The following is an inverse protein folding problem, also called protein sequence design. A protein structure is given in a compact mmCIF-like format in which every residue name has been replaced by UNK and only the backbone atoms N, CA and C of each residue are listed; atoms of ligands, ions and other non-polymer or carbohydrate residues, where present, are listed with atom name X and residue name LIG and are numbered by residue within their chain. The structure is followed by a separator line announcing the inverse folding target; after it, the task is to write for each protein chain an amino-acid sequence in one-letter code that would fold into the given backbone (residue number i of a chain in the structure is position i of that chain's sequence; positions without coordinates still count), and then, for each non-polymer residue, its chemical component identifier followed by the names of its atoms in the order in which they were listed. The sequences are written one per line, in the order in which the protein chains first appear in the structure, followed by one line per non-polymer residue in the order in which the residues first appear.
data_IF_978630986547
#
_entry.id   IF_978630986547
#
_cell.length_a   1.000
_cell.length_b   1.000
_cell.length_c   1.000
_cell.angle_alpha   90.00
_cell.angle_beta   90.00
_cell.angle_gamma   90.00
#
_symmetry.space_group_name_H-M   'P 1'
#
loop_
_entity.id
_entity.type
_entity.pdbx_description
1 polymer ?
#
# COMPACT_ATOMS: atom_id res chain seq x y z
N UNK A 1 9.04 -8.25 -19.10
CA UNK A 1 8.58 -6.85 -18.88
C UNK A 1 7.00 -6.32 -18.99
N UNK A 2 6.74 -6.51 -20.09
CA UNK A 2 4.97 -6.59 -19.76
C UNK A 2 4.38 -7.70 -19.25
N UNK A 3 4.80 -9.03 -18.58
CA UNK A 3 4.08 -9.88 -17.82
C UNK A 3 3.89 -9.20 -16.36
N UNK A 4 5.14 -8.39 -15.97
CA UNK A 4 5.62 -7.72 -14.85
C UNK A 4 4.33 -6.75 -14.60
N UNK A 5 3.82 -6.30 -15.54
CA UNK A 5 2.99 -4.80 -15.78
C UNK A 5 1.41 -5.27 -15.60
N UNK A 6 1.38 -6.84 -15.94
CA UNK A 6 -0.22 -7.45 -16.18
C UNK A 6 0.01 -8.33 -14.31
N UNK A 7 0.89 -8.84 -14.02
CA UNK A 7 0.91 -10.00 -12.80
C UNK A 7 0.73 -9.00 -11.71
N UNK A 8 1.38 -8.06 -11.30
CA UNK A 8 1.71 -7.20 -10.40
C UNK A 8 0.48 -6.21 -9.76
N UNK A 9 -0.10 -5.58 -10.68
CA UNK A 9 -1.56 -5.49 -10.20
C UNK A 9 -2.74 -6.62 -9.48
N UNK A 10 -2.38 -8.02 -10.07
CA UNK A 10 -3.23 -8.90 -9.85
C UNK A 10 -2.45 -9.70 -8.80
N UNK A 11 -1.31 -9.56 -8.11
CA UNK A 11 -0.67 -9.62 -7.11
C UNK A 11 -1.51 -9.11 -5.64
N UNK A 12 -2.21 -7.86 -6.06
CA UNK A 12 -2.78 -7.20 -4.97
C UNK A 12 -4.29 -7.31 -5.05
N UNK A 13 -4.76 -8.03 -5.77
CA UNK A 13 -6.19 -8.14 -5.93
C UNK A 13 -6.49 -9.21 -4.91
N UNK A 14 -5.52 -9.92 -4.46
CA UNK A 14 -5.51 -11.26 -3.68
C UNK A 14 -5.54 -10.63 -2.71
N UNK A 15 -5.12 -9.51 -1.35
CA UNK A 15 -4.92 -9.08 -0.38
C UNK A 15 -6.72 -8.37 0.05
N UNK A 16 -6.80 -7.51 -0.87
CA UNK A 16 -8.28 -6.77 -1.11
C UNK A 16 -9.22 -7.48 -1.21
N UNK A 17 -9.30 -9.32 -1.70
CA UNK A 17 -10.59 -9.59 -1.67
C UNK A 17 -11.17 -9.99 0.12
N UNK A 18 -10.52 -10.16 1.00
CA UNK A 18 -10.30 -9.98 2.49
C UNK A 18 -10.81 -8.57 3.06
N UNK A 19 -10.85 -7.62 1.97
CA UNK A 19 -11.38 -6.51 2.29
C UNK A 19 -12.99 -6.21 1.75
N UNK A 20 -13.29 -7.03 1.61
CA UNK A 20 -15.03 -7.56 1.35
C UNK A 20 -16.07 -6.72 2.17
N UNK A 21 -16.10 -6.79 3.18
CA UNK A 21 -16.98 -6.28 3.94
C UNK A 21 -16.54 -4.94 4.70
N UNK A 22 -15.02 -4.21 4.35
CA UNK A 22 -15.02 -2.66 4.68
C UNK A 22 -15.24 -2.21 3.13
N UNK A 23 -15.36 -2.80 1.76
CA UNK A 23 -15.86 -2.47 1.02
C UNK A 23 -16.87 -1.93 1.49
N UNK A 24 -18.22 -2.47 1.73
CA UNK A 24 -19.31 -2.14 1.85
C UNK A 24 -19.53 -1.58 2.66
N UNK A 25 -18.89 -1.68 3.99
CA UNK A 25 -18.99 -0.74 5.06
C UNK A 25 -19.10 0.76 4.11
N UNK A 26 -18.11 1.00 3.31
CA UNK A 26 -17.75 2.19 2.48
C UNK A 26 -18.48 2.41 1.76
N UNK A 27 -20.07 1.81 1.17
CA UNK A 27 -20.46 2.47 0.75
C UNK A 27 -20.53 2.04 -0.52
N UNK A 28 -19.55 0.70 -1.12
CA UNK A 28 -18.68 0.40 -2.34
C UNK A 28 -19.68 -1.16 -2.42
N UNK A 29 -19.37 -1.48 -3.61
CA UNK A 29 -20.22 -3.47 -3.72
C UNK A 29 -19.05 -3.97 -3.36
N UNK A 30 -19.09 -4.77 -2.66
CA UNK A 30 -18.36 -5.77 -2.25
C UNK A 30 -17.44 -6.57 -3.28
N UNK A 31 -18.15 -7.16 -4.50
CA UNK A 31 -17.90 -7.89 -5.34
C UNK A 31 -16.87 -6.65 -6.49
N UNK A 32 -16.63 -5.75 -6.53
CA UNK A 32 -15.62 -5.09 -6.38
C UNK A 32 -14.05 -5.44 -6.20
N UNK A 33 -14.04 -5.51 -4.80
CA UNK A 33 -12.88 -6.51 -5.08
C UNK A 33 -11.96 -7.57 -5.55
N UNK A 34 -13.35 -8.49 -6.44
CA UNK A 34 -12.27 -9.22 -7.14
C UNK A 34 -12.10 -9.34 -8.32
N UNK A 35 -12.26 -8.22 -9.19
CA UNK A 35 -12.11 -7.67 -10.48
C UNK A 35 -10.89 -6.75 -9.90
N UNK A 36 -9.87 -7.50 -10.36
CA UNK A 36 -8.41 -6.38 -10.63
C UNK A 36 -8.59 -5.40 -11.57
N UNK A 37 -7.04 -4.63 -10.94
CA UNK A 37 -7.36 -3.17 -11.49
C UNK A 37 -8.90 -2.19 -11.33
N UNK A 38 -9.82 -2.51 -11.17
CA UNK A 38 -10.75 -1.86 -10.87
C UNK A 38 -10.75 -1.82 -9.53
N UNK A 39 -10.62 -3.08 -8.37
CA UNK A 39 -10.19 -3.53 -7.02
C UNK A 39 -9.65 -2.43 -6.55
N UNK A 40 -8.84 -1.87 -7.14
CA UNK A 40 -7.66 -1.06 -6.73
C UNK A 40 -7.98 0.78 -7.18
N UNK A 41 -8.54 0.72 -8.50
CA UNK A 41 -9.19 2.34 -8.47
C UNK A 41 -10.57 2.43 -7.17
N UNK A 42 -11.25 1.50 -7.15
CA UNK A 42 -12.11 1.81 -6.06
C UNK A 42 -11.83 1.85 -4.45
N UNK A 43 -10.58 0.95 -4.07
CA UNK A 43 -9.93 1.41 -2.82
C UNK A 43 -9.53 3.02 -3.06
N UNK A 44 -8.73 3.56 -3.99
CA UNK A 44 -8.67 4.57 -3.98
C UNK A 44 -9.45 5.83 -3.81
N UNK A 45 -10.71 5.21 -3.88
CA UNK A 45 -12.14 6.07 -4.28
C UNK A 45 -12.27 6.57 -2.49
N UNK A 46 -12.35 5.12 -1.79
CA UNK A 46 -12.40 4.97 -0.64
C UNK A 46 -11.34 5.71 0.40
N UNK A 47 -10.31 5.54 0.27
CA UNK A 47 -9.17 6.22 0.78
C UNK A 47 -9.17 7.58 0.56
N UNK A 48 -10.13 8.08 -0.47
CA UNK A 48 -10.13 9.43 -0.97
C UNK A 48 -8.32 9.80 -1.26
N UNK A 49 -7.90 8.63 -2.05
CA UNK A 49 -6.28 8.97 -2.84
C UNK A 49 -6.29 9.40 -3.68
N UNK A 50 -5.57 10.53 -4.52
CA UNK A 50 -5.38 10.77 -5.80
C UNK A 50 -4.95 9.79 -6.73
N UNK A 51 -5.62 9.91 -7.75
CA UNK A 51 -5.13 9.10 -9.13
C UNK A 51 -3.82 8.45 -9.24
N UNK A 52 -2.54 8.70 -8.89
CA UNK A 52 -1.29 8.97 -8.92
C UNK A 52 -0.28 8.02 -8.37
N UNK A 53 -1.81 7.83 -7.43
CA UNK A 53 -0.89 6.59 -5.95
C UNK A 53 -1.78 5.34 -6.63
N UNK A 54 -2.48 5.22 -7.73
CA UNK A 54 -2.33 4.23 -8.33
C UNK A 54 -1.74 3.94 -9.91
N UNK A 55 -1.29 4.67 -10.24
CA UNK A 55 0.28 4.65 -11.21
C UNK A 55 1.50 4.18 -10.82
N UNK A 56 1.81 5.01 -9.50
CA UNK A 56 2.73 4.49 -8.49
C UNK A 56 2.51 2.83 -8.21
N UNK A 57 1.38 2.43 -8.25
CA UNK A 57 1.60 0.44 -8.57
C UNK A 57 2.11 0.22 -9.60
N UNK A 58 1.52 0.72 -10.65
CA UNK A 58 2.27 0.08 -11.63
C UNK A 58 4.23 0.07 -11.55
N UNK A 59 5.33 0.82 -11.13
CA UNK A 59 6.13 1.13 -10.73
C UNK A 59 6.59 0.11 -9.84
N UNK A 60 8.09 -1.13 -9.91
CA UNK A 60 8.09 -2.39 -9.36
C UNK A 60 9.06 -1.51 -7.96
N UNK A 61 8.68 -2.00 -6.86
CA UNK A 61 9.23 -1.92 -5.83
C UNK A 61 8.29 -0.82 -4.98
N UNK A 62 8.27 -0.13 -5.83
CA UNK A 62 7.51 1.54 -5.57
C UNK A 62 5.94 0.33 -4.92
N UNK A 63 5.02 0.17 -5.78
CA UNK A 63 4.08 -0.60 -6.30
C UNK A 63 3.65 -1.49 -4.44
N UNK A 64 4.41 -2.28 -3.91
CA UNK A 64 4.31 -3.28 -2.40
C UNK A 64 4.10 -2.10 -1.72
N UNK A 65 5.00 -0.93 -1.44
CA UNK A 65 5.30 0.01 -0.56
C UNK A 65 3.77 1.34 -0.52
N UNK A 66 3.47 1.53 -1.66
CA UNK A 66 2.52 2.18 -1.95
C UNK A 66 0.60 1.31 -1.15
N UNK A 67 1.23 0.11 -1.89
CA UNK A 67 -0.28 -0.78 -1.51
C UNK A 67 -0.22 -1.07 -0.03
N UNK A 68 0.79 -1.02 0.53
CA UNK A 68 1.15 -0.88 2.06
C UNK A 68 0.09 0.22 2.71
N UNK A 69 0.88 1.68 2.02
CA UNK A 69 -0.12 2.65 2.67
C UNK A 69 -1.56 2.22 2.62
N UNK A 70 -2.00 2.22 1.00
CA UNK A 70 -3.02 1.65 0.99
C UNK A 70 -4.24 1.25 2.27
N UNK A 71 -3.47 -0.06 2.54
CA UNK A 71 -3.92 -0.70 3.50
C UNK A 71 -4.18 0.26 4.65
N UNK A 72 -3.15 0.55 4.87
CA UNK A 72 -2.73 1.78 6.83
C UNK A 72 -4.04 2.88 6.15
N UNK A 73 -3.94 3.32 5.17
CA UNK A 73 -5.09 4.55 5.09
C UNK A 73 -6.39 3.69 5.06
N UNK A 74 -7.00 2.57 4.31
CA UNK A 74 -7.78 1.92 4.84
C UNK A 74 -8.09 1.67 6.37
N UNK A 75 -7.11 1.18 7.03
CA UNK A 75 -7.12 0.66 8.31
C UNK A 75 -7.80 2.20 9.40
N UNK A 76 -7.26 3.13 8.85
CA UNK A 76 -7.54 4.20 9.54
C UNK A 76 -8.87 4.74 9.19
N UNK A 77 -9.43 4.92 8.16
CA UNK A 77 -10.67 4.96 7.75
C UNK A 77 -12.02 4.25 8.96
N UNK A 78 -11.46 3.02 9.49
CA UNK A 78 -12.09 2.78 10.05
C UNK A 78 -11.89 2.62 11.79
N UNK A 79 -11.34 3.47 12.11
CA UNK A 79 -10.51 4.61 13.32
C UNK A 79 -9.14 3.79 14.15
N UNK A 80 -8.60 2.92 13.39
CA UNK A 80 -7.62 2.34 14.04
C UNK A 80 -6.62 2.91 13.42
N UNK A 81 -5.82 3.43 14.55
CA UNK A 81 -4.57 4.82 14.12
C UNK A 81 -3.44 4.17 14.90
N UNK A 82 -3.63 2.69 15.97
CA UNK A 82 -2.51 2.75 16.35
C UNK A 82 -1.10 1.67 15.72
N UNK A 83 -0.28 1.83 16.06
CA UNK A 83 1.16 1.22 14.86
C UNK A 83 1.07 0.10 14.66
N UNK A 84 0.40 -0.90 15.77
CA UNK A 84 0.25 -2.23 15.84
C UNK A 84 -0.94 -2.51 14.88
N UNK A 85 -2.04 -1.99 15.03
CA UNK A 85 -2.79 -2.51 14.09
C UNK A 85 -2.78 -2.17 12.61
N UNK A 86 -2.10 -0.91 12.19
CA UNK A 86 -1.31 -0.43 11.02
C UNK A 86 -0.43 -1.59 10.03
N UNK A 87 0.51 -2.08 11.45
CA UNK A 87 1.75 -3.37 11.41
C UNK A 87 0.50 -4.23 10.76
N UNK A 88 -0.54 -5.08 11.40
CA UNK A 88 -1.26 -5.89 11.27
C UNK A 88 -1.80 -6.32 9.96
N UNK A 89 -2.70 -5.13 9.63
CA UNK A 89 -3.06 -5.10 8.35
C UNK A 89 -2.16 -4.67 7.11
N UNK A 90 -0.78 -4.42 7.06
CA UNK A 90 0.00 -4.90 6.23
C UNK A 90 0.56 -6.25 6.62
N UNK A 91 1.19 -6.36 7.07
CA UNK A 91 1.34 -8.53 7.43
C UNK A 91 0.61 -9.62 7.21
N UNK A 92 -0.38 -8.98 8.08
CA UNK A 92 -1.56 -10.11 7.68
C UNK A 92 -2.80 -9.44 7.46
N UNK A 93 -2.33 -8.79 6.23
CA UNK A 93 -4.19 -8.46 5.72
C UNK A 93 -5.36 -9.85 5.70
N UNK A 94 -4.85 -10.80 5.04
CA UNK A 94 -6.30 -12.08 5.06
C UNK A 94 -6.46 -11.99 6.14
N UNK A 95 -6.40 -12.26 7.37
CA UNK A 95 -6.51 -11.96 8.62
C UNK A 95 -7.37 -10.68 9.52
N UNK A 96 -6.56 -9.96 9.21
CA UNK A 96 -6.93 -8.61 9.72
C UNK A 96 -8.32 -8.13 9.10
N UNK A 97 -8.05 -7.64 7.66
CA UNK A 97 -8.56 -7.24 7.37
C UNK A 97 -10.45 -7.36 7.21
N UNK A 98 -11.00 -9.18 7.10
CA UNK A 98 -12.25 -9.69 7.40
C UNK A 98 -12.30 -9.43 8.89
N UNK A 99 -11.10 -9.93 9.72
CA UNK A 99 -11.44 -9.67 11.21
C UNK A 99 -12.02 -8.40 11.13
N UNK A 100 -11.49 -7.27 11.12
CA UNK A 100 -11.94 -5.64 10.69
C UNK A 100 -13.81 -5.62 9.95
N UNK A 101 -13.77 -5.80 9.28
CA UNK A 101 -15.02 -6.53 8.16
C UNK A 101 -16.29 -6.72 9.37
N UNK A 102 -16.01 -8.03 9.86
CA UNK A 102 -16.70 -8.74 11.05
C UNK A 102 -17.20 -7.85 12.09
N UNK A 103 -16.56 -6.89 12.39
CA UNK A 103 -17.42 -6.13 13.29
C UNK A 103 -18.48 -5.09 13.34
N UNK A 104 -19.16 -5.46 13.78
CA UNK A 104 -20.38 -4.68 13.48
C UNK A 104 -20.54 -3.06 13.95
N UNK A 105 -19.73 -2.48 15.16
CA UNK A 105 -19.95 -1.29 15.33
C UNK A 105 -18.67 -0.63 14.83
N UNK A 106 -18.21 -0.75 13.87
CA UNK A 106 -17.39 0.17 13.17
C UNK A 106 -18.05 0.70 11.77
N UNK A 107 -18.41 2.11 11.95
CA UNK A 107 -18.49 2.81 11.12
C UNK A 107 -17.32 3.45 10.36
N UNK A 108 -17.68 3.57 9.25
CA UNK A 108 -16.33 4.12 7.75
C UNK A 108 -16.47 6.07 8.45
N UNK A 109 -15.10 5.82 8.57
CA UNK A 109 -15.01 7.29 8.45
C UNK A 109 -14.68 7.74 7.41
N UNK A 110 -15.02 9.05 7.09
CA UNK A 110 -14.45 9.43 5.77
C UNK A 110 -12.82 10.29 6.07
N UNK A 111 -11.96 9.90 5.00
CA UNK A 111 -10.85 10.36 4.83
C UNK A 111 -10.34 11.79 5.42
N UNK A 112 -11.55 12.81 4.98
CA UNK A 112 -11.41 14.11 5.03
C UNK A 112 -11.99 14.37 6.59
N UNK A 113 -12.75 13.82 7.22
CA UNK A 113 -13.43 13.63 8.71
C UNK A 113 -12.32 13.74 9.67
N UNK A 114 -11.82 12.63 9.62
CA UNK A 114 -10.25 12.40 10.55
C UNK A 114 -9.86 13.62 11.52
N UNK A 115 -9.82 12.93 12.66
CA UNK A 115 -9.22 13.57 13.58
C UNK A 115 -7.58 13.92 13.42
N UNK A 116 -7.00 14.92 13.56
CA UNK A 116 -5.63 15.09 13.34
C UNK A 116 -4.75 14.77 14.65
N UNK A 117 -4.32 12.92 14.68
CA UNK A 117 -3.43 12.29 15.40
C UNK A 117 -2.17 12.97 15.25
N UNK A 118 -2.00 13.22 16.69
CA UNK A 118 -0.42 13.53 17.00
C UNK A 118 0.07 12.42 17.29
N UNK A 119 1.24 12.30 16.00
CA UNK A 119 1.90 11.61 15.66
C UNK A 119 3.46 10.87 16.99
N UNK A 120 3.76 9.84 17.85
CA UNK A 120 4.39 10.16 19.03
C UNK A 120 5.97 9.74 18.35
N UNK A 121 6.80 10.39 18.86
CA UNK A 121 8.68 10.06 18.74
C UNK A 121 8.94 8.91 17.99
N UNK A 122 8.55 7.68 18.19
CA UNK A 122 8.71 6.49 17.99
C UNK A 122 8.22 6.57 16.57
N UNK A 123 6.92 7.14 16.82
CA UNK A 123 6.26 6.90 14.99
C UNK A 123 7.02 7.39 13.86
N UNK A 124 7.53 8.74 14.21
CA UNK A 124 7.88 9.98 13.34
C UNK A 124 9.32 8.84 13.08
N UNK A 125 10.18 8.53 13.90
CA UNK A 125 11.28 8.03 14.06
C UNK A 125 11.45 6.62 12.63
N UNK A 126 9.79 5.97 12.80
CA UNK A 126 9.67 4.83 12.21
C UNK A 126 9.17 4.71 10.33
N UNK A 127 8.60 6.47 10.91
CA UNK A 127 8.01 6.66 9.37
C UNK A 127 9.38 7.46 8.59
N UNK A 128 10.30 7.87 9.28
CA UNK A 128 11.40 8.52 8.30
C UNK A 128 12.40 7.22 8.09
N UNK A 129 12.54 6.26 8.66
CA UNK A 129 13.67 5.22 8.25
C UNK A 129 12.74 4.44 7.35
N UNK A 130 11.14 4.35 7.25
CA UNK A 130 10.86 3.55 6.00
C UNK A 130 11.10 4.04 4.77
N UNK A 131 10.73 5.87 4.99
CA UNK A 131 11.22 6.67 3.93
C UNK A 131 12.44 6.57 3.37
N UNK A 132 13.53 6.93 4.44
CA UNK A 132 14.80 6.82 4.13
C UNK A 132 14.97 5.55 3.19
N UNK A 133 14.87 3.82 3.63
CA UNK A 133 14.83 3.03 3.02
C UNK A 133 14.41 2.59 1.87
N UNK A 134 12.94 3.54 1.63
CA UNK A 134 12.15 4.05 -0.11
C UNK A 134 12.76 4.40 -1.05
N UNK A 135 13.18 5.15 -0.79
CA UNK A 135 14.21 6.18 -0.85
C UNK A 135 15.92 5.73 -1.45
N UNK A 136 16.47 5.61 -0.51
CA UNK A 136 17.70 4.86 -1.14
C UNK A 136 17.43 3.71 -1.88
N UNK A 137 16.08 2.75 -2.17
CA UNK A 137 16.14 1.40 -2.83
C UNK A 137 16.06 2.21 -4.22
N UNK A 138 15.34 3.38 -4.11
CA UNK A 138 14.72 3.81 -5.87
C UNK A 138 16.25 4.63 -6.15
N UNK A 139 17.05 5.15 -4.95
CA UNK A 139 18.42 5.73 -5.99
C UNK A 139 19.17 4.60 -6.39
N UNK A 140 19.12 3.41 -5.39
CA UNK A 140 20.16 2.52 -6.12
C UNK A 140 19.85 1.68 -7.32
N UNK A 141 18.17 1.44 -7.12
CA UNK A 141 17.83 1.05 -8.37
C UNK A 141 18.13 1.81 -9.90
N UNK A 142 17.87 2.85 -9.73
CA UNK A 142 17.73 3.83 -11.31
C UNK A 142 18.63 4.51 -10.93
N UNK A 143 19.42 5.05 -10.60
CA UNK A 143 20.48 6.45 -10.69
C UNK A 143 22.47 5.92 -10.31
N UNK A 144 21.81 5.06 -9.07
CA UNK A 144 23.60 4.01 -8.80
C UNK A 144 24.04 2.98 -8.80
N UNK A 145 24.16 2.11 -9.46
CA UNK A 145 24.31 0.85 -9.28
C UNK A 145 26.05 0.82 -9.79
N UNK A 146 26.72 -0.07 -8.52
CA UNK A 146 28.09 -0.10 -8.23
C UNK A 146 28.39 -1.22 -9.40
N UNK A 147 29.13 -1.06 -10.73
CA UNK A 147 29.48 -2.01 -11.57
C UNK A 147 31.15 -2.34 -10.81
N UNK A 148 31.55 -3.68 -10.86
CA UNK A 148 33.11 -3.80 -10.65
C UNK A 148 33.31 -4.65 -12.50
N UNK A 149 34.25 -3.64 -12.41
CA UNK A 149 34.72 -3.47 -13.79
C UNK A 149 35.70 -5.56 -14.06
N UNK A 150 34.61 -6.01 -14.67
CA UNK A 150 35.47 -8.04 -14.38
C UNK A 150 36.48 -8.41 -15.17
N UNK A 151 36.95 -7.48 -16.40
CA UNK A 151 37.89 -7.81 -17.56
C UNK A 151 39.08 -6.57 -17.60
N UNK A 152 40.23 -6.62 -18.16
CA UNK A 152 40.78 -5.77 -18.51
C UNK A 152 40.75 -5.61 -20.29
N UNK A 153 39.68 -6.34 -21.01
CA UNK A 153 39.21 -5.95 -22.24
C UNK A 153 38.16 -4.52 -21.75
N UNK A 154 37.56 -4.16 -20.61
CA UNK A 154 37.04 -3.03 -21.00
C UNK A 154 38.09 -1.71 -19.73
N UNK A 155 39.27 -2.14 -19.91
CA UNK A 155 40.38 -0.98 -19.18
C UNK A 155 41.15 -0.18 -20.52
N UNK A 156 40.69 -0.40 -21.69
CA UNK A 156 41.35 0.44 -22.80
C UNK A 156 40.78 1.08 -23.54
N UNK A 157 39.10 1.76 -23.46
CA UNK A 157 38.62 2.72 -23.70
C UNK A 157 38.34 3.83 -23.01
#
# INVERSE_FOLDING_TARGET
MLALFILLPLSFTIPTIFAWQLFEKAGKHGWQTLIPFYNLYIFLQIIKKPLWWYLLLLVPFLNVFMYMLMLVELAKCFNRFKLWEQFLAVVVPFVYLPYLGLQSDMPYVDPDERPEIKKGIVREWTDAIIFAVVAATIIRTFLLEAYTIPTSSMEKS
#
